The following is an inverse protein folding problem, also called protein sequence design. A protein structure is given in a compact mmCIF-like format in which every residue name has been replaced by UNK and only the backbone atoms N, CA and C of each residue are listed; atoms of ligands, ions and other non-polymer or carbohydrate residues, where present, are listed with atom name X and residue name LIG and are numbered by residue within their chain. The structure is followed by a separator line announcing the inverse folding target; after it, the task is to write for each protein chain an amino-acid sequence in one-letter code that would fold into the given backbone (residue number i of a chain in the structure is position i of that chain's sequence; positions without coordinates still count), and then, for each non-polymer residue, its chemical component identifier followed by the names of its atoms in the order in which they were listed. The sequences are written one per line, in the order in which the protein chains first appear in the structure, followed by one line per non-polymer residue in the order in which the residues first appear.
data_IF_790976636881
#
_entry.id   IF_790976636881
#
_cell.length_a   1.000
_cell.length_b   1.000
_cell.length_c   1.000
_cell.angle_alpha   90.00
_cell.angle_beta   90.00
_cell.angle_gamma   90.00
#
_symmetry.space_group_name_H-M   'P 1'
#
loop_
_entity.id
_entity.type
_entity.pdbx_description
1 polymer ?
#
# COMPACT_ATOMS: atom_id res chain seq x y z
N UNK A 1 -16.76 27.85 -12.88
CA UNK A 1 -17.51 26.76 -12.75
C UNK A 1 -17.99 26.63 -11.42
N UNK A 2 -17.35 26.85 -10.06
CA UNK A 2 -17.50 26.32 -9.08
C UNK A 2 -18.51 27.38 -8.32
N UNK A 3 -17.89 29.13 -8.47
CA UNK A 3 -18.58 30.40 -8.31
C UNK A 3 -20.01 30.39 -9.03
N UNK A 4 -20.17 29.80 -10.16
CA UNK A 4 -21.43 29.74 -10.76
C UNK A 4 -22.40 28.48 -10.28
N UNK A 5 -21.85 27.54 -9.28
CA UNK A 5 -22.59 26.26 -8.63
C UNK A 5 -22.81 27.06 -7.33
N UNK A 6 -22.02 27.88 -6.81
CA UNK A 6 -22.88 28.52 -5.61
C UNK A 6 -24.03 29.16 -5.63
N UNK A 7 -24.73 30.16 -6.52
CA UNK A 7 -26.09 30.63 -6.51
C UNK A 7 -26.64 29.53 -7.11
N UNK A 8 -26.45 28.84 -7.58
CA UNK A 8 -27.50 27.71 -8.11
C UNK A 8 -28.13 27.13 -6.51
N UNK A 9 -27.01 26.21 -5.83
CA UNK A 9 -26.93 25.84 -4.43
C UNK A 9 -28.07 26.92 -3.29
N UNK A 10 -27.79 28.39 -3.28
CA UNK A 10 -28.37 29.36 -3.05
C UNK A 10 -30.25 29.29 -2.69
N UNK A 11 -30.45 28.84 -4.58
CA UNK A 11 -32.17 28.70 -4.69
C UNK A 11 -32.20 27.45 -3.35
N UNK A 12 -31.47 26.52 -3.60
CA UNK A 12 -31.92 25.22 -3.24
C UNK A 12 -32.22 25.22 -1.62
N UNK A 13 -31.71 26.23 -0.85
CA UNK A 13 -31.50 26.14 0.27
C UNK A 13 -33.43 26.30 1.15
N UNK A 14 -34.34 26.85 -0.06
CA UNK A 14 -35.22 26.82 0.36
C UNK A 14 -36.17 25.71 -0.19
N UNK A 15 -36.30 25.25 -0.58
CA UNK A 15 -36.87 23.90 -1.29
C UNK A 15 -36.54 22.51 -1.07
N UNK A 16 -35.46 22.08 -0.92
CA UNK A 16 -34.86 20.86 -0.51
C UNK A 16 -34.25 20.57 0.38
N UNK A 17 -34.17 19.68 1.68
CA UNK A 17 -33.38 19.66 2.87
C UNK A 17 -32.41 18.95 2.94
N UNK A 18 -31.42 19.77 3.00
CA UNK A 18 -29.99 19.32 3.06
C UNK A 18 -29.65 19.30 4.63
N UNK A 19 -29.78 17.78 4.73
CA UNK A 19 -29.37 17.11 5.71
C UNK A 19 -28.57 17.85 6.52
N UNK A 20 -28.71 18.90 7.79
CA UNK A 20 -27.83 19.35 8.88
C UNK A 20 -27.59 20.63 8.23
N UNK A 21 -27.76 21.67 6.81
CA UNK A 21 -27.37 22.73 6.27
C UNK A 21 -25.99 22.30 5.83
N UNK A 22 -25.54 21.02 5.36
CA UNK A 22 -24.21 21.01 5.00
C UNK A 22 -24.50 20.95 3.57
N UNK A 23 -23.83 21.20 2.39
CA UNK A 23 -23.70 21.37 0.78
C UNK A 23 -23.05 19.91 0.54
N UNK A 24 -23.37 18.63 0.07
CA UNK A 24 -22.86 17.82 -0.42
C UNK A 24 -22.50 18.12 -2.20
N UNK A 25 -21.33 17.95 -2.29
CA UNK A 25 -20.79 17.66 -3.72
C UNK A 25 -20.18 16.32 -3.51
N UNK A 26 -20.74 15.10 -4.88
CA UNK A 26 -20.48 14.49 -5.01
C UNK A 26 -19.47 13.56 -5.94
N UNK A 27 -18.63 13.27 -6.20
CA UNK A 27 -17.26 13.12 -6.93
C UNK A 27 -17.38 11.22 -7.29
N UNK A 28 -17.53 11.24 -8.40
CA UNK A 28 -17.91 9.78 -9.08
C UNK A 28 -15.91 9.27 -9.64
N UNK A 29 -15.66 8.22 -9.44
CA UNK A 29 -14.27 7.52 -9.56
C UNK A 29 -14.43 7.64 -11.67
N UNK A 30 -13.06 8.20 -11.94
CA UNK A 30 -12.36 8.13 -13.03
C UNK A 30 -12.13 6.52 -13.24
N UNK A 31 -10.37 6.69 -14.01
CA UNK A 31 -10.23 5.26 -15.10
C UNK A 31 -9.02 5.28 -13.34
N UNK A 32 -9.10 3.74 -13.43
CA UNK A 32 -8.25 3.29 -12.07
C UNK A 32 -6.78 3.21 -12.90
N UNK A 33 -5.66 3.15 -12.21
CA UNK A 33 -4.11 2.79 -12.35
C UNK A 33 -3.94 1.31 -12.73
N UNK A 34 -3.54 1.12 -13.31
CA UNK A 34 -3.00 -0.25 -14.09
C UNK A 34 -2.68 -0.58 -12.64
N UNK A 35 -1.58 -0.68 -11.38
CA UNK A 35 -1.87 -1.01 -10.11
C UNK A 35 -3.04 -1.24 -9.93
N UNK A 36 -3.99 -0.04 -9.37
CA UNK A 36 -4.95 -0.83 -8.55
C UNK A 36 -6.01 -1.56 -8.74
N UNK A 37 -5.96 -1.52 -10.72
CA UNK A 37 -6.54 -2.46 -11.35
C UNK A 37 -5.86 -3.88 -10.93
N UNK A 38 -4.82 -4.24 -10.67
CA UNK A 38 -3.75 -5.76 -10.40
C UNK A 38 -4.45 -5.66 -9.14
N UNK A 39 -4.25 -5.07 -8.11
CA UNK A 39 -4.21 -5.06 -6.80
C UNK A 39 -5.56 -4.94 -6.30
N UNK A 40 -7.03 -4.75 -7.46
CA UNK A 40 -8.31 -4.98 -7.04
C UNK A 40 -8.14 -6.60 -7.82
N UNK A 41 -8.11 -6.74 -8.72
CA UNK A 41 -7.80 -8.43 -9.21
C UNK A 41 -7.36 -9.50 -8.74
N UNK A 42 -6.22 -9.07 -7.85
CA UNK A 42 -5.81 -9.85 -6.00
C UNK A 42 -6.45 -10.38 -5.85
N UNK A 43 -7.33 -9.29 -4.93
CA UNK A 43 -8.00 -8.86 -3.85
C UNK A 43 -9.35 -10.53 -4.48
N UNK A 44 -9.69 -9.53 -5.87
CA UNK A 44 -10.61 -10.51 -6.00
C UNK A 44 -10.51 -12.30 -6.11
N UNK A 45 -9.46 -12.73 -6.52
CA UNK A 45 -8.78 -13.70 -6.71
C UNK A 45 -8.71 -14.74 -5.18
N UNK A 46 -8.15 -13.65 -3.97
CA UNK A 46 -7.67 -13.83 -2.72
C UNK A 46 -8.69 -14.15 -1.96
N UNK A 47 -9.91 -13.05 -2.55
CA UNK A 47 -11.27 -13.68 -1.40
C UNK A 47 -12.33 -14.75 -2.25
N UNK A 48 -11.50 -14.87 -3.24
CA UNK A 48 -13.02 -16.39 -4.10
C UNK A 48 -12.23 -17.82 -4.11
N UNK A 49 -10.86 -17.49 -3.07
CA UNK A 49 -10.63 -18.62 -3.12
C UNK A 49 -9.44 -19.75 -3.91
N UNK A 50 -9.88 -18.93 -5.28
CA UNK A 50 -9.31 -19.52 -6.07
C UNK A 50 -7.57 -19.37 -5.80
N UNK A 51 -6.63 -20.61 -6.33
CA UNK A 51 -5.19 -20.67 -6.20
C UNK A 51 -4.93 -19.27 -6.72
N UNK A 52 -3.60 -18.33 -6.26
CA UNK A 52 -3.10 -17.69 -7.09
C UNK A 52 -2.31 -17.82 -8.37
N UNK A 53 -1.96 -19.00 -8.23
CA UNK A 53 -0.66 -19.65 -9.65
C UNK A 53 -1.78 -19.07 -10.65
N UNK A 54 -3.19 -19.18 -10.95
CA UNK A 54 -3.96 -18.76 -11.77
C UNK A 54 -3.89 -17.41 -12.25
N UNK A 55 -2.51 -16.63 -11.35
CA UNK A 55 -2.35 -15.18 -11.95
C UNK A 55 -1.55 -15.16 -13.18
N UNK A 56 -1.85 -14.51 -14.26
CA UNK A 56 -1.50 -14.69 -15.77
C UNK A 56 -1.63 -12.79 -15.58
N UNK A 57 -0.46 -12.47 -15.24
CA UNK A 57 0.14 -10.55 -15.43
C UNK A 57 -0.78 -9.98 -16.62
N UNK A 58 -1.61 -9.20 -16.75
CA UNK A 58 -2.19 -8.40 -17.63
C UNK A 58 -1.61 -7.75 -18.81
N UNK A 59 -1.29 -8.19 -19.68
CA UNK A 59 -0.62 -7.78 -21.21
C UNK A 59 -0.85 -6.18 -20.84
N UNK A 60 0.02 -5.50 -20.96
CA UNK A 60 0.56 -3.78 -20.70
C UNK A 60 -0.72 -3.12 -21.04
N UNK A 61 -1.90 -3.58 -21.94
CA UNK A 61 -3.16 -2.76 -22.68
C UNK A 61 -3.76 -3.37 -22.12
N UNK A 62 -4.20 -4.14 -21.35
CA UNK A 62 -5.51 -4.21 -21.04
C UNK A 62 -5.92 -3.59 -19.92
N UNK A 63 -7.07 -2.35 -19.81
CA UNK A 63 -7.75 -1.64 -19.21
C UNK A 63 -8.97 -2.87 -18.76
N UNK A 64 -8.53 -2.96 -17.55
CA UNK A 64 -9.66 -4.00 -16.36
C UNK A 64 -11.03 -3.12 -16.53
N UNK A 65 -11.90 -3.01 -17.71
CA UNK A 65 -13.09 -2.28 -17.78
C UNK A 65 -13.87 -2.41 -16.22
N UNK A 66 -14.41 -1.49 -15.50
CA UNK A 66 -15.08 -2.07 -14.70
C UNK A 66 -16.72 -2.79 -14.90
N UNK A 67 -16.63 -3.56 -14.12
CA UNK A 67 -18.37 -4.20 -14.06
C UNK A 67 -18.74 -3.56 -14.75
N UNK A 68 -19.68 -3.94 -15.82
CA UNK A 68 -20.58 -3.43 -16.45
C UNK A 68 -22.20 -2.79 -15.77
N UNK A 69 -22.78 -4.07 -14.87
CA UNK A 69 -23.76 -3.72 -13.79
C UNK A 69 -23.08 -2.96 -13.06
N UNK A 70 -21.96 -2.58 -12.48
CA UNK A 70 -21.80 -1.44 -11.70
C UNK A 70 -21.70 0.19 -12.34
N UNK A 71 -21.12 -0.04 -13.63
CA UNK A 71 -21.13 1.68 -13.76
C UNK A 71 -22.76 2.10 -14.80
N UNK A 72 -23.24 0.76 -14.57
CA UNK A 72 -24.54 0.95 -15.27
C UNK A 72 -25.53 1.63 -13.95
N UNK A 73 -24.89 0.77 -12.59
CA UNK A 73 -25.98 1.46 -11.42
C UNK A 73 -25.08 2.74 -11.02
N UNK A 74 -23.42 3.05 -11.34
CA UNK A 74 -23.31 4.34 -10.99
C UNK A 74 -23.71 5.52 -11.68
N UNK A 75 -24.05 5.45 -13.23
CA UNK A 75 -24.67 6.24 -14.16
C UNK A 75 -26.29 6.44 -13.47
N UNK A 76 -26.79 5.32 -13.25
CA UNK A 76 -28.25 5.74 -12.45
C UNK A 76 -28.51 6.58 -11.12
N UNK A 77 -27.52 6.49 -10.60
CA UNK A 77 -27.26 7.29 -9.45
C UNK A 77 -26.93 8.77 -9.71
N UNK A 78 -25.66 8.73 -10.58
CA UNK A 78 -25.40 10.17 -11.35
C UNK A 78 -26.61 11.14 -11.73
N UNK A 79 -27.41 10.61 -12.78
CA UNK A 79 -28.59 10.83 -13.00
C UNK A 79 -29.56 11.40 -11.88
N UNK A 80 -29.57 10.55 -11.25
CA UNK A 80 -30.31 10.52 -9.93
C UNK A 80 -30.40 12.09 -9.10
N UNK A 81 -28.84 12.23 -8.54
CA UNK A 81 -28.32 13.27 -8.09
C UNK A 81 -28.67 14.24 -8.80
N UNK A 82 -28.15 14.43 -10.46
CA UNK A 82 -28.66 15.78 -11.17
C UNK A 82 -29.75 16.37 -10.71
N UNK A 83 -31.04 15.24 -10.88
CA UNK A 83 -32.56 15.40 -10.98
C UNK A 83 -32.81 15.86 -9.69
N UNK A 84 -31.76 16.08 -8.82
CA UNK A 84 -31.90 16.52 -7.52
C UNK A 84 -31.41 18.07 -7.61
N UNK A 85 -30.63 18.09 -8.29
CA UNK A 85 -29.92 19.71 -8.71
C UNK A 85 -28.54 19.31 -7.50
N UNK A 86 -28.16 18.25 -7.08
CA UNK A 86 -27.02 17.68 -6.74
C UNK A 86 -25.81 17.70 -7.10
N UNK A 87 -24.64 18.88 -7.34
CA UNK A 87 -23.38 18.63 -7.93
C UNK A 87 -23.06 17.41 -7.69
N UNK A 88 -22.28 17.13 -9.19
CA UNK A 88 -21.63 15.79 -9.31
C UNK A 88 -20.16 16.03 -9.87
N UNK A 89 -19.33 15.70 -9.84
CA UNK A 89 -17.85 16.17 -10.33
C UNK A 89 -17.69 14.25 -10.85
N UNK A 90 -16.58 14.09 -11.90
CA UNK A 90 -16.03 13.08 -12.23
C UNK A 90 -14.49 13.58 -12.41
N UNK A 91 -13.93 12.09 -11.21
CA UNK A 91 -12.41 12.08 -11.47
C UNK A 91 -11.53 11.61 -12.52
N UNK A 92 -10.33 12.07 -12.32
CA UNK A 92 -9.36 11.58 -13.66
C UNK A 92 -9.20 10.31 -13.32
N UNK A 93 -8.86 9.93 -12.05
CA UNK A 93 -8.28 8.61 -11.33
C UNK A 93 -9.48 8.27 -10.38
N UNK A 94 -8.88 8.42 -9.19
CA UNK A 94 -9.81 8.11 -8.12
C UNK A 94 -10.48 9.22 -7.48
N UNK A 95 -11.90 9.11 -6.62
CA UNK A 95 -12.34 10.10 -6.63
C UNK A 95 -11.71 10.54 -5.38
N UNK A 96 -11.38 9.94 -4.12
CA UNK A 96 -10.44 10.24 -3.11
C UNK A 96 -9.43 11.01 -2.94
N UNK A 97 -8.91 10.84 -4.54
CA UNK A 97 -7.60 11.79 -5.13
C UNK A 97 -8.49 13.47 -5.16
N UNK A 98 -9.42 13.60 -6.10
CA UNK A 98 -10.05 14.81 -6.04
C UNK A 98 -10.90 15.40 -4.66
N UNK A 99 -11.59 14.41 -4.05
CA UNK A 99 -12.18 15.03 -2.71
C UNK A 99 -11.09 15.78 -2.02
N UNK A 100 -9.88 14.77 -1.95
CA UNK A 100 -8.54 15.60 -1.08
C UNK A 100 -8.51 16.59 -1.72
N UNK A 101 -7.96 17.01 -2.93
CA UNK A 101 -7.72 17.82 -3.80
C UNK A 101 -8.86 19.27 -3.15
N UNK A 102 -9.76 19.18 -3.66
CA UNK A 102 -11.08 20.14 -3.12
C UNK A 102 -11.22 20.82 -1.69
N UNK A 103 -10.79 19.58 -0.97
CA UNK A 103 -10.61 19.83 0.29
C UNK A 103 -9.24 20.48 0.62
N UNK A 104 -8.26 20.36 0.57
CA UNK A 104 -7.01 21.21 0.22
C UNK A 104 -7.03 22.20 0.22
N UNK A 105 -7.20 22.97 -1.07
CA UNK A 105 -7.53 23.13 -1.98
C UNK A 105 -8.92 24.53 -1.62
N UNK A 106 -10.14 23.83 -0.33
CA UNK A 106 -10.91 25.21 0.34
C UNK A 106 -12.08 25.62 -0.51
N UNK A 107 -12.45 24.73 -1.65
CA UNK A 107 -13.52 24.59 -2.14
C UNK A 107 -14.51 23.92 -1.58
N UNK A 108 -14.08 22.95 -0.57
CA UNK A 108 -15.11 22.03 0.81
C UNK A 108 -14.30 21.87 1.54
N UNK A 109 -15.02 21.39 2.65
CA UNK A 109 -14.44 21.87 4.45
C UNK A 109 -14.17 20.61 4.60
N UNK A 110 -14.81 19.62 3.99
CA UNK A 110 -14.56 18.32 4.92
C UNK A 110 -14.74 16.84 4.05
N UNK A 111 -14.15 15.96 3.43
CA UNK A 111 -14.33 14.77 2.40
C UNK A 111 -15.09 13.91 3.41
N UNK A 112 -16.29 13.36 3.35
CA UNK A 112 -17.09 12.27 3.80
C UNK A 112 -16.50 11.04 3.05
N UNK A 113 -15.59 9.97 3.72
CA UNK A 113 -15.34 8.89 3.39
C UNK A 113 -15.61 7.73 4.03
N UNK A 114 -14.69 6.42 4.22
CA UNK A 114 -14.86 5.57 5.07
C UNK A 114 -13.50 5.09 4.99
N UNK A 115 -12.48 5.39 3.92
CA UNK A 115 -11.63 4.97 3.35
C UNK A 115 -10.19 5.94 3.92
N UNK A 116 -9.21 6.04 4.65
CA UNK A 116 -8.17 6.57 4.94
C UNK A 116 -7.17 7.46 3.92
N UNK A 117 -7.20 6.72 2.85
CA UNK A 117 -6.48 7.16 1.42
C UNK A 117 -6.43 8.50 1.46
N UNK A 118 -7.41 8.90 1.54
CA UNK A 118 -7.94 10.66 1.29
C UNK A 118 -6.98 11.63 1.88
N UNK A 119 -6.35 10.93 3.26
CA UNK A 119 -5.58 11.62 3.92
C UNK A 119 -3.79 11.96 2.74
N UNK A 120 -3.73 10.57 2.42
CA UNK A 120 -2.47 10.23 1.61
C UNK A 120 -2.42 11.38 0.22
N UNK A 121 -3.81 11.72 0.05
CA UNK A 121 -4.01 12.65 -0.99
C UNK A 121 -3.96 13.74 -0.69
N UNK A 122 -3.91 14.26 0.58
CA UNK A 122 -3.62 15.59 1.44
C UNK A 122 -4.97 16.19 2.00
N UNK A 123 -6.13 15.36 2.05
CA UNK A 123 -7.27 15.99 2.69
C UNK A 123 -6.97 16.33 3.68
N UNK A 124 -7.21 17.54 4.49
CA UNK A 124 -7.29 18.10 5.87
C UNK A 124 -8.48 17.78 7.05
N UNK A 125 -9.52 17.87 6.34
CA UNK A 125 -10.84 17.15 7.19
C UNK A 125 -11.40 15.70 6.79
N UNK A 126 -11.93 14.69 7.36
CA UNK A 126 -12.16 13.79 6.53
C UNK A 126 -13.33 13.46 8.03
N UNK A 127 -14.57 13.37 7.12
CA UNK A 127 -15.63 12.93 8.11
C UNK A 127 -15.77 11.39 7.75
N UNK A 128 -16.05 10.49 8.93
CA UNK A 128 -15.50 8.73 8.62
C UNK A 128 -17.32 8.61 9.14
N UNK A 129 -17.72 8.26 7.61
CA UNK A 129 -18.66 7.56 7.05
C UNK A 129 -20.08 8.43 7.77
N UNK A 130 -21.25 8.51 7.41
CA UNK A 130 -22.42 9.26 7.70
C UNK A 130 -23.12 7.78 7.95
N UNK A 131 -23.71 7.59 9.09
CA UNK A 131 -24.78 6.50 9.32
C UNK A 131 -25.76 7.32 9.34
N UNK A 132 -26.79 6.75 7.98
CA UNK A 132 -28.42 7.36 8.08
C UNK A 132 -29.33 7.52 9.46
N UNK A 133 -28.98 6.45 10.40
CA UNK A 133 -29.80 6.36 11.62
C UNK A 133 -29.00 6.59 12.97
N UNK A 134 -27.92 7.10 12.76
CA UNK A 134 -27.09 7.31 14.03
C UNK A 134 -27.27 8.30 14.35
N UNK A 135 -27.59 8.93 15.90
CA UNK A 135 -27.99 9.82 16.66
C UNK A 135 -26.84 10.37 17.22
N UNK A 136 -25.55 9.48 17.40
CA UNK A 136 -24.39 10.07 17.98
C UNK A 136 -23.88 11.08 16.84
N UNK A 137 -23.02 11.90 17.74
CA UNK A 137 -22.00 12.89 16.89
C UNK A 137 -20.99 11.82 15.87
N UNK A 138 -20.57 12.79 14.88
CA UNK A 138 -20.41 12.33 13.64
C UNK A 138 -18.42 12.22 13.92
N UNK A 139 -18.12 11.10 14.00
CA UNK A 139 -16.36 10.79 14.00
C UNK A 139 -15.39 11.89 12.67
N UNK A 140 -14.71 12.79 13.19
CA UNK A 140 -13.87 13.51 12.26
C UNK A 140 -13.21 13.20 12.48
N UNK A 141 -11.97 13.56 11.61
CA UNK A 141 -10.24 13.47 11.53
C UNK A 141 -9.79 14.85 11.30
N UNK A 142 -9.14 15.79 11.76
CA UNK A 142 -8.27 16.58 11.56
C UNK A 142 -6.59 16.50 11.15
N UNK A 143 -6.26 16.55 9.87
CA UNK A 143 -4.90 16.38 10.10
C UNK A 143 -4.05 17.54 10.62
N UNK A 144 -4.28 18.38 11.28
CA UNK A 144 -3.95 19.10 12.56
C UNK A 144 -4.00 18.13 13.63
N UNK A 145 -4.90 17.12 14.29
CA UNK A 145 -5.40 16.88 15.09
C UNK A 145 -4.22 15.11 15.25
N UNK A 146 -4.04 14.66 13.82
CA UNK A 146 -3.12 13.83 14.01
C UNK A 146 -1.93 13.99 13.40
N UNK A 147 -1.22 15.46 12.80
CA UNK A 147 0.35 15.86 13.43
C UNK A 147 0.30 16.57 15.04
N UNK A 148 -0.31 17.21 15.69
CA UNK A 148 -0.31 17.03 16.92
C UNK A 148 -0.07 16.03 17.89
N UNK A 149 -1.38 15.28 17.38
CA UNK A 149 -1.35 13.46 18.41
C UNK A 149 -0.67 12.50 18.34
N UNK A 150 0.16 12.63 17.12
CA UNK A 150 1.18 11.27 16.69
C UNK A 150 2.18 11.71 16.35
N UNK A 151 2.44 13.15 15.53
CA UNK A 151 3.98 13.59 15.24
C UNK A 151 3.25 13.19 13.75
N UNK A 152 2.88 12.84 13.08
CA UNK A 152 2.48 12.01 11.70
C UNK A 152 2.41 13.20 10.69
N UNK A 153 3.08 13.56 10.02
CA UNK A 153 2.63 14.40 8.49
C UNK A 153 2.25 13.65 7.77
N UNK A 154 1.68 14.27 6.32
CA UNK A 154 1.48 13.08 5.22
C UNK A 154 2.24 12.75 4.65
N UNK A 155 3.49 13.49 4.52
CA UNK A 155 4.59 12.30 4.25
C UNK A 155 5.18 11.13 4.82
N UNK A 156 4.80 11.03 6.08
CA UNK A 156 5.01 10.13 6.92
C UNK A 156 3.75 9.15 7.00
N UNK A 157 2.72 9.15 6.65
CA UNK A 157 1.48 8.41 6.38
C UNK A 157 1.66 7.75 4.91
N UNK A 158 2.27 8.91 3.92
CA UNK A 158 2.31 7.98 2.70
C UNK A 158 3.87 7.01 3.32
N UNK A 159 4.61 7.22 3.64
CA UNK A 159 5.83 6.18 4.39
C UNK A 159 5.14 4.97 4.61
N UNK A 160 4.28 4.99 5.58
CA UNK A 160 3.65 3.70 6.16
C UNK A 160 2.70 3.24 5.52
N UNK A 161 1.97 3.83 4.27
CA UNK A 161 1.21 3.02 3.54
C UNK A 161 2.15 2.46 2.50
N UNK A 162 3.33 2.35 2.51
CA UNK A 162 4.54 2.07 1.28
C UNK A 162 4.66 1.06 1.74
N UNK A 163 5.05 1.47 3.15
CA UNK A 163 5.92 -0.14 3.93
C UNK A 163 5.05 -1.50 4.29
N UNK A 164 3.45 -0.71 4.69
CA UNK A 164 3.01 -1.56 5.03
C UNK A 164 1.98 -2.57 4.36
N UNK A 165 1.53 -1.62 3.21
CA UNK A 165 0.61 -2.16 2.24
C UNK A 165 -0.53 -1.02 1.86
N UNK A 166 -0.73 -1.14 0.92
CA UNK A 166 -2.16 0.10 0.36
C UNK A 166 -3.02 -0.40 -0.76
N UNK A 167 -4.14 0.45 -1.43
CA UNK A 167 -4.81 0.17 -2.31
C UNK A 167 -4.15 -0.64 -3.77
N UNK A 168 -2.80 0.12 -4.02
CA UNK A 168 -2.19 -0.36 -4.99
C UNK A 168 -1.24 -1.57 -4.81
N UNK A 169 -0.86 -1.67 -3.66
CA UNK A 169 0.32 -2.68 -3.53
C UNK A 169 -0.22 -3.28 -2.17
N UNK A 170 -0.86 -4.58 -2.27
CA UNK A 170 -1.37 -5.26 -1.10
C UNK A 170 -0.09 -5.70 0.15
N UNK A 171 0.93 -5.97 -0.31
CA UNK A 171 2.32 -6.60 0.08
C UNK A 171 3.18 -5.77 0.76
N UNK A 172 3.09 -4.87 0.65
CA UNK A 172 4.20 -3.08 0.56
C UNK A 172 5.21 -4.30 1.06
N UNK A 173 6.20 -3.55 2.12
CA UNK A 173 7.57 -4.53 2.70
C UNK A 173 7.51 -5.18 3.28
N UNK A 174 7.70 -6.88 2.67
CA UNK A 174 7.53 -7.92 3.76
C UNK A 174 8.26 -8.30 4.58
N UNK A 175 7.36 -8.07 5.92
CA UNK A 175 7.94 -8.48 7.75
C UNK A 175 7.52 -7.28 7.87
N UNK A 176 7.27 -5.41 7.38
CA UNK A 176 6.92 -4.44 7.83
C UNK A 176 5.49 -5.11 8.35
N UNK A 177 4.98 -4.37 9.38
CA UNK A 177 3.60 -4.37 9.89
C UNK A 177 3.61 -3.04 10.34
N UNK A 178 2.27 -2.67 10.87
CA UNK A 178 2.59 -0.89 11.11
C UNK A 178 2.71 -0.57 12.54
N UNK A 179 3.39 -1.60 13.69
CA UNK A 179 3.68 -1.35 14.52
C UNK A 179 5.30 -1.11 14.13
N UNK A 180 5.70 -2.21 13.66
CA UNK A 180 7.58 -1.65 12.99
C UNK A 180 7.41 -0.56 12.11
N UNK A 181 6.61 -0.51 10.90
CA UNK A 181 6.67 1.10 10.22
C UNK A 181 7.01 2.05 11.11
N UNK A 182 5.67 2.44 12.18
CA UNK A 182 5.75 3.29 13.33
C UNK A 182 6.80 3.42 13.75
N UNK A 183 7.69 2.55 14.20
CA UNK A 183 9.10 2.26 15.02
C UNK A 183 9.89 2.69 14.35
N UNK A 184 10.01 2.31 12.90
CA UNK A 184 11.10 2.95 12.28
C UNK A 184 11.14 4.79 12.09
N UNK A 185 9.83 5.00 11.46
CA UNK A 185 9.61 6.30 11.95
C UNK A 185 9.93 7.88 13.09
N UNK A 186 9.44 6.90 14.09
CA UNK A 186 9.80 6.95 15.62
C UNK A 186 11.27 7.20 15.97
N UNK A 187 11.96 6.23 14.97
CA UNK A 187 13.81 6.34 15.84
C UNK A 187 14.66 7.30 15.36
N UNK A 188 14.05 7.75 14.38
CA UNK A 188 15.25 8.70 13.42
C UNK A 188 15.00 9.21 12.10
N UNK A 189 13.99 8.10 11.68
CA UNK A 189 13.47 8.16 10.40
C UNK A 189 12.52 9.72 9.88
N UNK A 190 12.19 10.15 11.16
CA UNK A 190 11.46 11.71 10.71
C UNK A 190 12.56 12.58 10.52
N UNK A 191 13.70 12.58 10.78
CA UNK A 191 14.28 13.26 9.78
C UNK A 191 15.08 13.39 8.69
N UNK A 192 15.28 12.06 8.68
CA UNK A 192 15.88 11.18 7.20
C UNK A 192 14.50 11.38 6.25
N UNK A 193 13.30 11.11 6.36
CA UNK A 193 12.11 11.28 5.67
C UNK A 193 11.95 13.22 5.46
N UNK A 194 12.07 13.62 6.19
CA UNK A 194 12.07 15.08 5.99
C UNK A 194 13.53 15.87 5.40
N UNK A 195 14.59 15.28 5.26
CA UNK A 195 15.61 15.76 4.60
C UNK A 195 15.54 15.29 2.98
N UNK A 196 14.82 14.08 2.93
CA UNK A 196 15.25 13.35 1.58
C UNK A 196 13.67 13.19 0.83
N UNK A 197 13.05 13.42 1.28
CA UNK A 197 11.51 13.36 0.83
C UNK A 197 11.42 13.85 -0.51
N UNK A 198 12.19 15.02 -0.84
CA UNK A 198 12.64 15.41 -2.42
C UNK A 198 13.22 14.83 -3.46
N UNK A 199 14.19 14.24 -2.83
CA UNK A 199 14.97 13.34 -3.44
C UNK A 199 14.40 11.47 -3.86
N UNK A 200 13.87 11.06 -2.70
CA UNK A 200 13.20 9.86 -2.53
C UNK A 200 11.76 10.20 -3.79
N UNK A 201 11.01 11.03 -3.14
CA UNK A 201 9.67 11.59 -4.39
C UNK A 201 10.77 12.01 -5.79
N UNK A 202 11.31 12.56 -6.05
CA UNK A 202 11.65 12.79 -7.81
C UNK A 202 12.13 11.34 -7.91
N UNK A 203 12.56 10.44 -7.26
CA UNK A 203 13.18 8.93 -7.64
C UNK A 203 12.18 7.90 -7.72
N UNK A 204 10.54 8.39 -7.26
CA UNK A 204 9.60 7.26 -6.98
C UNK A 204 8.94 7.75 -8.70
N UNK A 205 8.62 9.48 -8.59
CA UNK A 205 8.50 10.03 -10.01
C UNK A 205 8.81 9.46 -10.67
N UNK A 206 10.48 9.22 -11.21
CA UNK A 206 10.84 8.38 -12.86
C UNK A 206 10.94 7.51 -12.53
N UNK A 207 10.63 6.65 -11.64
CA UNK A 207 10.23 5.25 -11.45
C UNK A 207 8.64 5.07 -12.10
N UNK A 208 8.04 5.76 -11.53
CA UNK A 208 6.85 5.81 -12.51
C UNK A 208 6.68 6.13 -13.48
N UNK A 209 7.59 7.17 -14.50
CA UNK A 209 7.75 7.37 -15.89
C UNK A 209 7.90 6.65 -16.39
N UNK A 210 8.86 5.28 -15.93
CA UNK A 210 9.87 4.35 -16.60
C UNK A 210 11.11 4.44 -16.67
N UNK A 211 11.01 5.78 -15.95
CA UNK A 211 13.43 5.61 -16.16
C UNK A 211 13.65 5.24 -14.65
N UNK A 212 14.40 4.07 -14.68
CA UNK A 212 15.23 3.00 -13.69
C UNK A 212 16.57 3.47 -13.85
N UNK A 213 17.07 4.50 -13.23
CA UNK A 213 18.86 4.58 -13.10
C UNK A 213 18.76 3.77 -11.90
N UNK A 214 20.57 3.67 -12.12
CA UNK A 214 20.82 2.36 -11.29
C UNK A 214 21.14 3.10 -9.93
N UNK A 215 20.68 2.35 -8.74
CA UNK A 215 20.94 2.33 -7.29
C UNK A 215 22.63 3.00 -6.80
N UNK A 216 22.25 3.87 -6.20
CA UNK A 216 23.55 4.78 -6.00
C UNK A 216 22.73 5.65 -4.60
N UNK A 217 23.38 5.35 -3.42
CA UNK A 217 23.03 5.97 -2.43
C UNK A 217 24.18 5.97 -1.66
N UNK A 218 24.65 7.54 -2.21
CA UNK A 218 25.64 7.87 -2.03
C UNK A 218 25.66 8.56 0.13
N UNK A 219 25.56 7.79 0.46
CA UNK A 219 26.50 8.10 2.07
C UNK A 219 27.67 8.22 2.09
N UNK A 220 27.72 9.81 2.27
CA UNK A 220 29.39 10.44 2.31
C UNK A 220 29.55 10.16 3.61
N UNK A 221 30.24 8.87 3.79
CA UNK A 221 31.09 8.52 5.62
C UNK A 221 32.42 9.71 5.00
N UNK A 222 32.59 10.18 6.29
CA UNK A 222 33.45 11.32 6.29
C UNK A 222 34.66 10.26 7.42
N UNK A 223 35.68 10.57 6.85
CA UNK A 223 37.01 10.51 7.36
C UNK A 223 37.35 9.12 8.56
N UNK A 224 38.05 8.18 8.69
CA UNK A 224 38.86 7.26 7.93
C UNK A 224 39.70 6.27 8.16
N UNK A 225 40.41 5.80 6.23
CA UNK A 225 40.77 3.99 6.69
C UNK A 225 42.06 3.88 7.22
N UNK A 226 42.12 2.71 7.63
CA UNK A 226 43.37 1.81 7.41
C UNK A 226 42.53 0.41 6.40
N UNK A 227 43.07 0.29 5.22
CA UNK A 227 42.73 -0.92 4.31
C UNK A 227 43.00 -1.95 5.26
N UNK A 228 42.46 -2.94 5.00
CA UNK A 228 42.81 -4.18 5.20
C UNK A 228 42.04 -5.00 4.07
N UNK A 229 42.46 -5.06 3.05
CA UNK A 229 41.31 -6.12 2.14
C UNK A 229 41.16 -7.39 2.37
N UNK A 230 40.03 -7.98 2.72
CA UNK A 230 39.12 -9.05 1.82
C UNK A 230 37.95 -9.12 1.73
N UNK A 231 37.71 -9.88 0.92
CA UNK A 231 36.21 -10.59 0.11
C UNK A 231 35.65 -11.05 1.17
N UNK A 232 34.28 -10.54 2.05
CA UNK A 232 33.00 -11.26 2.31
C UNK A 232 31.46 -10.60 1.72
N UNK A 233 31.12 -11.24 0.53
CA UNK A 233 30.03 -11.58 0.36
C UNK A 233 29.17 -12.04 1.57
N UNK A 234 28.06 -11.37 1.47
CA UNK A 234 26.71 -12.19 2.40
C UNK A 234 26.68 -13.65 2.38
N UNK A 235 27.42 -14.12 3.01
CA UNK A 235 26.98 -16.33 3.42
C UNK A 235 25.65 -16.48 3.00
N UNK A 236 25.11 -16.81 1.85
CA UNK A 236 23.58 -17.31 2.25
C UNK A 236 23.92 -18.94 2.99
N UNK A 237 23.00 -18.68 3.50
CA UNK A 237 22.70 -19.79 4.89
C UNK A 237 22.40 -20.45 3.78
N UNK A 238 22.99 -22.06 3.81
CA UNK A 238 22.47 -23.13 3.07
C UNK A 238 21.08 -23.93 3.68
N UNK A 239 20.16 -24.35 3.52
CA UNK A 239 19.02 -25.27 3.92
C UNK A 239 19.51 -26.68 4.91
N UNK A 240 19.54 -26.92 5.67
CA UNK A 240 19.79 -28.53 6.17
C UNK A 240 18.36 -29.40 6.85
N UNK A 241 18.41 -30.26 6.60
CA UNK A 241 17.69 -31.29 6.53
C UNK A 241 17.56 -32.03 8.52
N UNK A 242 16.22 -31.15 8.76
CA UNK A 242 15.67 -31.39 10.29
C UNK A 242 15.48 -32.32 11.24
N UNK A 243 15.77 -33.32 9.90
CA UNK A 243 16.36 -34.86 11.04
C UNK A 243 17.76 -35.27 11.02
N UNK A 244 18.51 -35.34 10.10
CA UNK A 244 19.68 -35.55 9.70
C UNK A 244 20.75 -34.60 9.85
N UNK A 245 20.38 -33.28 9.81
CA UNK A 245 21.51 -32.16 9.66
C UNK A 245 22.37 -32.14 8.25
N UNK A 246 22.21 -32.99 7.27
CA UNK A 246 22.99 -32.59 6.29
C UNK A 246 22.21 -31.37 5.33
N UNK A 247 23.16 -31.33 4.54
CA UNK A 247 22.07 -30.29 3.34
C UNK A 247 21.07 -30.63 2.70
N UNK A 248 20.38 -29.80 2.30
CA UNK A 248 19.07 -30.10 1.33
C UNK A 248 17.83 -30.37 2.57
N UNK A 249 16.54 -29.76 1.78
CA UNK A 249 14.92 -30.00 2.97
C UNK A 249 15.10 -31.57 3.20
N UNK A 250 14.20 -31.43 4.38
CA UNK A 250 13.86 -32.86 4.69
C UNK A 250 12.60 -34.07 3.53
N UNK A 251 11.89 -32.62 2.72
CA UNK A 251 10.78 -33.10 1.90
C UNK A 251 11.97 -33.16 0.79
N UNK A 252 12.72 -32.87 0.48
CA UNK A 252 13.99 -33.39 -0.75
C UNK A 252 14.44 -34.72 -0.16
N UNK A 253 15.08 -35.43 0.94
CA UNK A 253 15.77 -36.56 1.30
C UNK A 253 14.80 -37.59 1.17
N UNK A 254 13.40 -37.29 1.24
CA UNK A 254 12.58 -37.95 1.46
C UNK A 254 11.85 -38.62 -0.33
N UNK A 255 12.51 -37.49 -1.17
CA UNK A 255 12.18 -38.13 -2.69
C UNK A 255 13.09 -38.25 -3.09
N UNK A 256 14.30 -37.93 -2.67
CA UNK A 256 15.69 -38.37 -2.78
C UNK A 256 16.57 -38.69 -1.42
N UNK A 257 17.19 -40.17 -1.61
CA UNK A 257 18.01 -40.46 -0.62
C UNK A 257 19.20 -39.74 -0.33
N UNK A 258 19.22 -39.36 1.19
CA UNK A 258 20.63 -38.44 1.75
C UNK A 258 21.65 -39.09 1.34
N UNK A 259 22.41 -38.96 0.13
CA UNK A 259 23.25 -38.81 0.02
C UNK A 259 24.93 -39.26 1.17
N UNK A 260 24.44 -38.49 2.50
CA UNK A 260 25.02 -38.40 3.35
C UNK A 260 24.78 -39.54 4.33
N UNK A 261 23.59 -40.24 4.23
CA UNK A 261 23.22 -40.93 5.49
C UNK A 261 23.14 -42.74 4.88
N UNK A 262 24.24 -42.71 3.94
CA UNK A 262 24.44 -44.26 3.60
C UNK A 262 23.32 -44.63 3.54
N UNK A 263 22.49 -44.66 4.03
CA UNK A 263 21.16 -45.88 3.23
C UNK A 263 20.91 -46.29 1.74
N UNK A 264 21.68 -47.81 1.91
CA UNK A 264 21.54 -48.30 0.25
C UNK A 264 19.54 -48.70 0.29
N UNK A 265 19.08 -48.29 -0.15
CA UNK A 265 17.66 -48.42 -0.54
C UNK A 265 16.43 -47.97 0.71
N UNK A 266 16.14 -47.11 -0.01
CA UNK A 266 14.40 -46.25 0.52
C UNK A 266 14.11 -46.13 1.58
N UNK A 267 15.04 -45.91 3.13
CA UNK A 267 14.95 -45.75 4.04
C UNK A 267 15.21 -44.83 4.15
N UNK A 268 14.08 -43.51 5.11
CA UNK A 268 14.39 -42.25 5.53
C UNK A 268 15.47 -41.73 6.18
N UNK A 269 15.85 -40.80 6.02
CA UNK A 269 17.23 -40.39 6.70
C UNK A 269 17.36 -40.50 8.44
N UNK A 270 18.41 -40.75 8.69
CA UNK A 270 19.24 -41.32 9.85
C UNK A 270 18.72 -39.79 10.70
N UNK A 271 18.66 -40.14 12.12
CA UNK A 271 18.42 -39.20 13.24
C UNK A 271 19.39 -38.54 13.78
N UNK A 272 19.57 -37.16 13.32
CA UNK A 272 21.02 -36.64 13.87
C UNK A 272 21.66 -36.74 15.24
N UNK A 273 22.52 -37.30 15.92
CA UNK A 273 22.81 -37.03 16.71
C UNK A 273 23.03 -36.17 17.93
N UNK A 274 23.08 -36.08 19.41
CA UNK A 274 23.19 -34.73 19.53
C UNK A 274 24.68 -34.29 19.81
N UNK A 275 24.27 -32.88 19.05
CA UNK A 275 25.81 -32.20 18.92
C UNK A 275 26.30 -31.98 17.85
N UNK A 276 25.34 -33.01 16.83
CA UNK A 276 26.01 -33.12 15.29
C UNK A 276 26.32 -32.09 15.20
N UNK A 277 27.60 -32.00 14.07
CA UNK A 277 27.42 -30.34 13.06
C UNK A 277 27.93 -30.74 11.62
N UNK A 278 27.34 -30.30 11.11
CA UNK A 278 27.42 -30.49 9.40
C UNK A 278 29.10 -30.10 8.81
N UNK A 279 29.36 -30.48 8.45
CA UNK A 279 30.56 -30.45 7.62
C UNK A 279 30.31 -29.55 5.97
N UNK A 280 29.60 -29.02 5.84
CA UNK A 280 29.04 -28.74 4.12
C UNK A 280 30.20 -27.41 4.08
N UNK A 281 30.65 -26.69 2.99
CA UNK A 281 31.28 -25.87 2.94
C UNK A 281 30.95 -24.33 3.84
N UNK A 282 29.21 -24.07 3.36
CA UNK A 282 28.66 -23.17 3.85
C UNK A 282 28.48 -23.17 5.36
N UNK A 283 28.68 -23.79 6.10
CA UNK A 283 28.69 -24.72 7.62
C UNK A 283 30.27 -24.26 8.51
N UNK A 284 31.14 -25.00 7.38
CA UNK A 284 32.76 -24.85 7.93
C UNK A 284 32.96 -23.25 7.96
N UNK A 285 32.38 -22.35 6.63
CA UNK A 285 32.93 -21.38 6.53
C UNK A 285 33.57 -20.93 5.68
N UNK A 286 34.40 -21.84 5.16
CA UNK A 286 35.44 -22.09 4.27
C UNK A 286 34.65 -21.81 2.76
#
# INVERSE_FOLDING_TARGET
MIQSQRSNLEHLKSSHGLLFGAFPVFVVDGTASPLKSQARIMRFFCSSGIDSSCFLPPQKDASVERNREFTKCVNDCVELLELFGMPVLKANGEAEALCAQLNRDGHVDACITADSDTFLFGAKCVIKCIRPNSKGPFECYHMSDIEAGLGLKRKHLIAISLLVGNDHDLNGVQGIGLETALHFLRRGFNDFISSCWDDISCRLHNIGNGDNPPFQCGIKSKDGIPTISDESSPKKKCPHCSFCGHPGSKRAHFKSSCEYCGTTSNESCIKKLEGFKCNCPPCLGV
#
